data_IF_687017240984
#
_entry.id   IF_687017240984
#
_cell.length_a   1.000
_cell.length_b   1.000
_cell.length_c   1.000
_cell.angle_alpha   90.00
_cell.angle_beta   90.00
_cell.angle_gamma   90.00
#
_symmetry.space_group_name_H-M   'P 1'
#
loop_
_entity.id
_entity.type
_entity.pdbx_description
1 polymer ?
#
# COMPACT_ATOMS: atom_id res chain seq x y z
N UNK A 1 -4.48 29.70 24.05
CA UNK A 1 -3.60 29.01 23.62
C UNK A 1 -3.84 28.00 22.46
N UNK A 2 -2.81 27.94 21.17
CA UNK A 2 -3.35 27.68 20.44
C UNK A 2 -3.40 26.14 20.19
N UNK A 3 -4.35 25.51 19.74
CA UNK A 3 -4.68 24.46 19.67
C UNK A 3 -3.38 23.47 18.81
N UNK A 4 -3.33 22.43 19.23
CA UNK A 4 -1.59 22.06 18.77
C UNK A 4 -2.76 20.92 17.47
N UNK A 5 -2.82 21.41 16.06
CA UNK A 5 -3.66 20.99 15.17
C UNK A 5 -2.72 19.15 14.88
N UNK A 6 -3.61 18.69 15.06
CA UNK A 6 -3.68 16.75 14.96
C UNK A 6 -2.90 16.87 13.11
N UNK A 7 -1.92 16.40 12.73
CA UNK A 7 -0.84 16.03 11.97
C UNK A 7 -1.78 15.45 11.08
N UNK A 8 -1.98 15.87 9.65
CA UNK A 8 -2.66 14.51 8.37
C UNK A 8 -1.91 13.59 8.30
N UNK A 9 -1.96 12.39 8.95
CA UNK A 9 -1.47 11.49 7.99
C UNK A 9 -1.79 10.31 7.34
N UNK A 10 -1.42 10.57 6.01
CA UNK A 10 -1.82 9.11 5.67
C UNK A 10 -0.86 7.99 5.54
N UNK A 11 -1.16 7.01 4.55
CA UNK A 11 -0.54 5.09 5.15
C UNK A 11 -0.44 4.98 3.52
N UNK A 12 0.63 4.53 3.00
CA UNK A 12 1.46 4.24 1.50
C UNK A 12 1.70 2.47 1.72
N UNK A 13 0.87 1.55 1.42
CA UNK A 13 1.15 0.20 1.38
C UNK A 13 1.44 -0.12 -0.13
N UNK A 14 3.12 -0.81 0.48
CA UNK A 14 3.53 -0.84 -1.08
C UNK A 14 3.79 -2.41 -1.09
N UNK A 15 3.21 -2.52 -2.60
CA UNK A 15 2.09 -3.76 -2.87
C UNK A 15 2.79 -4.27 -4.09
N UNK A 16 4.02 -3.35 -5.10
CA UNK A 16 4.15 -3.88 -6.89
C UNK A 16 5.47 -4.77 -6.83
N UNK A 17 5.76 -5.09 -5.79
CA UNK A 17 6.75 -6.45 -5.78
C UNK A 17 6.20 -7.77 -6.50
N UNK A 18 7.48 -7.80 -7.38
CA UNK A 18 7.00 -9.50 -7.91
C UNK A 18 7.18 -10.56 -7.15
N UNK A 19 7.98 -10.27 -5.94
CA UNK A 19 7.66 -11.59 -4.92
C UNK A 19 8.81 -12.62 -5.07
N UNK A 20 9.86 -12.20 -6.06
CA UNK A 20 10.99 -13.73 -6.96
C UNK A 20 11.61 -14.26 -5.73
N UNK A 21 12.27 -14.07 -4.61
CA UNK A 21 12.65 -14.89 -3.91
C UNK A 21 11.64 -15.99 -3.21
N UNK A 22 10.27 -15.29 -2.68
CA UNK A 22 9.31 -16.20 -2.58
C UNK A 22 8.63 -17.11 -3.64
N UNK A 23 9.07 -17.16 -5.21
CA UNK A 23 8.37 -18.13 -5.88
C UNK A 23 7.32 -17.44 -6.82
N UNK A 24 6.92 -15.97 -6.31
CA UNK A 24 5.86 -15.13 -6.86
C UNK A 24 4.77 -14.88 -6.29
N UNK A 25 4.09 -14.24 -6.43
CA UNK A 25 2.79 -14.35 -5.98
C UNK A 25 2.51 -14.08 -4.35
N UNK A 26 3.55 -13.77 -3.59
CA UNK A 26 3.80 -13.69 -2.43
C UNK A 26 2.53 -12.97 -1.85
N UNK A 27 2.01 -11.79 -2.37
CA UNK A 27 0.69 -10.88 -2.03
C UNK A 27 -0.53 -11.54 -1.39
N UNK A 28 -0.59 -12.60 -2.57
CA UNK A 28 -1.68 -13.08 -2.46
C UNK A 28 -1.57 -14.57 -2.07
N UNK A 29 -0.45 -14.59 -1.60
CA UNK A 29 -0.75 -16.15 -0.60
C UNK A 29 -0.97 -16.09 0.68
N UNK A 30 -1.75 -16.94 1.26
CA UNK A 30 -2.86 -17.03 2.37
C UNK A 30 -1.81 -17.41 3.76
N UNK A 31 -2.00 -17.12 4.42
CA UNK A 31 -1.98 -16.85 5.86
C UNK A 31 -3.22 -17.19 7.16
N UNK A 32 -3.38 -17.95 7.92
CA UNK A 32 -3.98 -17.98 8.98
C UNK A 32 -5.56 -17.43 8.11
N UNK A 33 -5.99 -18.02 6.78
CA UNK A 33 -7.38 -17.99 6.03
C UNK A 33 -7.38 -16.59 5.30
N UNK A 34 -6.19 -15.38 5.77
CA UNK A 34 -6.25 -14.43 4.46
C UNK A 34 -5.14 -14.25 3.74
N UNK A 35 -5.17 -13.77 2.35
CA UNK A 35 -4.16 -13.06 1.73
C UNK A 35 -2.93 -11.95 2.52
N UNK A 36 -1.84 -12.04 2.37
CA UNK A 36 -0.72 -11.56 3.00
C UNK A 36 -0.91 -10.08 3.03
N UNK A 37 -1.16 -9.82 1.75
CA UNK A 37 -1.41 -8.17 1.17
C UNK A 37 -3.05 -7.52 2.29
N UNK A 38 -3.92 -8.70 2.22
CA UNK A 38 -5.32 -8.39 2.60
C UNK A 38 -5.00 -8.06 3.93
N UNK A 39 -4.43 -9.08 4.80
CA UNK A 39 -4.15 -8.67 6.52
C UNK A 39 -3.21 -7.00 6.39
N UNK A 40 -2.18 -6.22 5.31
CA UNK A 40 -1.94 -5.00 5.52
C UNK A 40 -2.45 -4.12 5.13
N UNK A 41 -3.64 -4.47 4.63
CA UNK A 41 -5.06 -3.69 3.84
C UNK A 41 -5.62 -3.35 5.11
N UNK A 42 -6.26 -4.29 6.15
CA UNK A 42 -7.04 -3.90 6.59
C UNK A 42 -6.60 -3.55 7.81
N UNK A 43 -4.94 -3.34 8.23
CA UNK A 43 -4.67 -3.07 9.38
C UNK A 43 -4.22 -1.61 9.32
N UNK A 44 -3.64 -0.97 7.55
CA UNK A 44 -3.82 0.25 6.91
C UNK A 44 -5.74 0.80 7.36
N UNK A 45 -6.40 0.21 6.60
CA UNK A 45 -7.59 0.83 6.57
C UNK A 45 -8.09 1.16 7.97
N UNK A 46 -8.00 0.28 9.17
CA UNK A 46 -8.06 -0.06 10.15
C UNK A 46 -7.38 1.22 11.09
N UNK A 47 -6.49 1.69 11.29
CA UNK A 47 -5.62 2.66 12.02
C UNK A 47 -6.10 4.49 11.59
N UNK A 48 -5.91 5.28 12.21
CA UNK A 48 -6.15 6.60 11.97
C UNK A 48 -5.61 7.35 11.01
N UNK A 49 -4.75 6.62 10.13
CA UNK A 49 -4.80 7.45 8.57
C UNK A 49 -5.63 7.79 7.58
N UNK A 50 -5.63 8.95 7.82
CA UNK A 50 -6.96 9.85 6.78
C UNK A 50 -6.86 9.17 5.05
N UNK A 51 -6.01 8.69 4.80
CA UNK A 51 -5.75 8.61 3.56
C UNK A 51 -5.17 7.35 3.39
N UNK A 52 -5.40 6.43 2.50
CA UNK A 52 -4.31 4.61 2.12
C UNK A 52 -4.41 4.76 1.21
N UNK A 53 -3.55 4.48 0.38
CA UNK A 53 -2.87 4.35 -0.71
C UNK A 53 -2.36 2.81 -0.97
N UNK A 54 -2.87 2.21 -2.33
CA UNK A 54 -2.38 0.88 -2.33
C UNK A 54 -1.60 1.16 -3.79
N UNK A 55 -0.02 0.78 -3.79
CA UNK A 55 0.66 1.03 -4.91
C UNK A 55 0.80 -0.64 -5.41
N UNK A 56 0.88 -0.62 -6.75
CA UNK A 56 0.98 -1.93 -6.84
C UNK A 56 1.72 -1.89 -8.59
N UNK A 57 2.17 -2.79 -8.79
CA UNK A 57 2.96 -3.13 -10.21
C UNK A 57 2.87 -4.62 -10.65
N UNK A 58 3.85 -5.52 -10.44
CA UNK A 58 4.18 -6.70 -11.53
C UNK A 58 2.52 -7.50 -10.99
N UNK A 59 2.04 -7.69 -10.12
CA UNK A 59 0.80 -8.54 -10.51
C UNK A 59 -0.18 -8.05 -9.91
N UNK A 60 -0.97 -6.55 -10.57
CA UNK A 60 -1.98 -5.58 -10.25
C UNK A 60 -2.85 -6.26 -10.37
N UNK A 61 -3.48 -6.73 -11.53
CA UNK A 61 -4.75 -7.19 -12.42
C UNK A 61 -5.22 -8.39 -10.92
N UNK A 62 -4.13 -9.42 -10.84
CA UNK A 62 -4.18 -10.79 -9.74
C UNK A 62 -4.93 -10.26 -8.42
N UNK A 63 -3.70 -9.26 -8.07
CA UNK A 63 -4.04 -8.20 -6.57
C UNK A 63 -5.29 -7.83 -6.69
N UNK A 64 -5.73 -6.86 -7.20
CA UNK A 64 -7.11 -6.93 -7.63
C UNK A 64 -8.48 -7.65 -7.04
N UNK A 65 -8.03 -8.74 -8.12
CA UNK A 65 -9.17 -9.72 -8.42
C UNK A 65 -9.25 -10.51 -6.42
N UNK A 66 -7.97 -10.43 -5.94
CA UNK A 66 -7.70 -11.40 -5.02
C UNK A 66 -8.08 -10.35 -3.46
N UNK A 67 -7.74 -9.13 -3.66
CA UNK A 67 -7.86 -8.55 -2.43
C UNK A 67 -9.02 -7.57 -2.19
N UNK A 68 -9.53 -7.02 -0.84
CA UNK A 68 -10.88 -6.19 -0.98
C UNK A 68 -9.68 -5.00 -0.67
N UNK A 69 -9.66 -4.13 -1.81
CA UNK A 69 -8.97 -2.55 -1.96
C UNK A 69 -10.22 -1.50 -1.88
N UNK A 70 -11.07 -1.44 -1.70
CA UNK A 70 -12.24 -0.99 -1.64
C UNK A 70 -11.98 0.57 -0.93
N UNK A 71 -11.47 0.39 0.18
CA UNK A 71 -10.61 1.49 0.69
C UNK A 71 -9.44 2.12 1.10
N UNK A 72 -8.43 1.71 -0.17
CA UNK A 72 -7.60 2.23 -0.57
C UNK A 72 -7.51 2.99 -1.98
N UNK A 73 -6.66 4.20 -2.68
CA UNK A 73 -6.75 4.88 -3.74
C UNK A 73 -5.88 4.01 -4.09
N UNK A 74 -5.95 3.37 -5.05
CA UNK A 74 -5.10 2.30 -5.85
C UNK A 74 -4.01 3.62 -7.03
N UNK A 75 -2.98 2.81 -6.81
CA UNK A 75 -1.55 3.62 -7.70
C UNK A 75 -1.14 2.49 -8.17
N UNK A 76 -0.98 2.80 -9.92
CA UNK A 76 -0.07 1.67 -10.31
C UNK A 76 1.25 2.08 -10.93
N UNK A 77 2.20 1.73 -10.35
CA UNK A 77 3.72 1.61 -10.90
C UNK A 77 4.23 0.49 -12.07
N UNK A 78 3.91 1.75 -12.82
CA UNK A 78 4.65 0.72 -14.28
C UNK A 78 6.53 0.10 -14.13
N UNK A 79 7.44 1.31 -13.22
CA UNK A 79 8.36 1.25 -13.11
C UNK A 79 8.83 0.32 -12.04
N UNK A 80 7.80 -0.76 -11.63
CA UNK A 80 8.38 -1.54 -10.08
C UNK A 80 9.32 -2.16 -10.55
N UNK A 81 10.15 -2.35 -11.61
CA UNK A 81 11.56 -3.00 -11.69
C UNK A 81 12.86 -2.86 -11.30
N UNK A 82 12.34 -1.06 -11.21
CA UNK A 82 13.13 0.25 -10.48
C UNK A 82 13.33 -0.19 -8.88
N UNK A 83 12.65 -1.06 -8.53
CA UNK A 83 12.73 -1.36 -7.00
C UNK A 83 11.92 -0.51 -6.02
N UNK A 84 12.07 -0.73 -4.84
CA UNK A 84 10.90 -0.04 -3.83
C UNK A 84 11.24 1.46 -4.03
N UNK A 85 12.20 2.43 -3.97
CA UNK A 85 12.06 3.75 -4.49
C UNK A 85 11.09 4.17 -5.48
N UNK A 86 10.95 3.93 -6.66
CA UNK A 86 10.25 3.93 -7.62
C UNK A 86 8.96 4.09 -6.95
N UNK A 87 8.00 2.86 -6.55
CA UNK A 87 6.87 2.47 -5.94
C UNK A 87 6.93 3.61 -4.33
N UNK A 88 7.49 3.59 -3.83
CA UNK A 88 7.18 4.92 -2.84
C UNK A 88 7.39 6.46 -3.21
N UNK A 89 8.18 6.56 -4.29
CA UNK A 89 7.87 8.07 -5.00
C UNK A 89 6.38 8.15 -6.05
N UNK A 90 5.71 6.66 -5.88
CA UNK A 90 4.50 6.70 -7.01
C UNK A 90 3.65 6.98 -5.97
N UNK A 91 3.61 6.30 -4.28
CA UNK A 91 2.71 6.45 -3.91
C UNK A 91 2.61 8.11 -2.95
N UNK A 92 3.96 8.61 -2.95
CA UNK A 92 4.17 9.80 -2.24
C UNK A 92 3.36 10.88 -2.96
N UNK A 93 3.20 10.57 -4.22
CA UNK A 93 2.12 11.14 -5.13
C UNK A 93 1.16 11.62 -4.63
N UNK A 94 0.26 10.67 -4.45
CA UNK A 94 -1.01 10.72 -3.99
C UNK A 94 -1.20 11.53 -2.43
N UNK A 95 -0.18 11.69 -1.83
CA UNK A 95 -0.27 12.39 -0.13
C UNK A 95 0.32 13.49 -0.17
N UNK A 96 0.41 14.82 -1.07
CA UNK A 96 1.02 15.76 -1.63
C UNK A 96 0.52 16.80 -0.19
N UNK A 97 -0.89 16.44 0.45
CA UNK A 97 -1.47 17.30 1.77
C UNK A 97 -1.71 16.84 2.97
N UNK A 98 -0.76 15.69 3.03
CA UNK A 98 -0.34 15.06 4.48
C UNK A 98 0.68 15.62 4.96
N UNK A 99 0.70 15.80 6.21
CA UNK A 99 1.99 16.08 6.74
C UNK A 99 3.00 15.12 7.23
N UNK A 100 2.32 13.57 6.75
CA UNK A 100 3.17 12.63 7.01
C UNK A 100 2.75 11.37 6.51
N UNK A 101 3.89 10.20 6.07
CA UNK A 101 3.09 9.02 5.63
C UNK A 101 4.27 7.99 6.40
N UNK A 102 3.09 6.84 6.90
CA UNK A 102 3.56 5.41 7.33
C UNK A 102 3.13 4.53 6.16
N UNK A 103 4.62 4.22 6.31
CA UNK A 103 5.10 3.38 4.88
C UNK A 103 4.91 1.73 5.41
N UNK A 104 3.47 1.33 5.20
CA UNK A 104 3.50 -0.41 5.06
C UNK A 104 3.66 -1.36 3.87
N UNK A 105 4.52 -2.46 4.25
CA UNK A 105 4.80 -3.40 3.27
C UNK A 105 3.86 -4.58 3.19
N UNK A 106 3.58 -4.75 1.96
CA UNK A 106 2.79 -6.38 1.63
C UNK A 106 4.17 -7.24 1.33
#
# INVERSE_FOLDING_TARGET
>A
MARAMTPRVGCIILAAGAGKRFGGAKLLATHDGAALLQKAIDAACGSSALTCTLVLGAHAGAVLGGTDSRRCAVAFNEAWRSGLASSLRRGLREHRDDDACIIALG
#
